data_IF_448420001335
#
_entry.id   IF_448420001335
#
_cell.length_a   1.000
_cell.length_b   1.000
_cell.length_c   1.000
_cell.angle_alpha   90.00
_cell.angle_beta   90.00
_cell.angle_gamma   90.00
#
_symmetry.space_group_name_H-M   'P 1'
#
loop_
_entity.id
_entity.type
_entity.pdbx_description
1 polymer ?
#
# COMPACT_ATOMS: atom_id res chain seq x y z
N UNK A 1 31.61 -5.19 5.36
CA UNK A 1 31.20 -5.00 6.44
C UNK A 1 29.66 -4.29 6.53
N UNK A 2 28.52 -5.19 7.24
CA UNK A 2 27.44 -4.71 7.72
C UNK A 2 27.75 -2.97 7.67
N UNK A 3 26.78 -1.97 7.22
CA UNK A 3 26.68 -1.11 8.28
C UNK A 3 26.32 -0.86 9.65
N UNK A 4 26.42 0.35 10.45
CA UNK A 4 25.76 0.31 11.74
C UNK A 4 24.28 -0.19 11.38
N UNK A 5 23.92 -0.18 12.40
CA UNK A 5 21.95 -0.56 12.56
C UNK A 5 21.00 0.68 12.33
N UNK A 6 21.64 1.75 12.85
CA UNK A 6 21.17 3.04 12.93
C UNK A 6 21.67 4.01 11.82
N UNK A 7 22.61 3.63 11.10
CA UNK A 7 23.58 4.41 10.12
C UNK A 7 22.40 5.30 8.90
N UNK A 8 21.49 4.40 8.78
CA UNK A 8 20.57 5.21 7.74
C UNK A 8 19.62 6.38 8.21
N UNK A 9 19.74 6.50 9.49
CA UNK A 9 18.75 7.19 10.36
C UNK A 9 18.59 8.73 9.53
N UNK A 10 19.55 9.25 9.82
CA UNK A 10 20.01 10.68 9.03
C UNK A 10 19.40 11.07 7.76
N UNK A 11 19.67 9.79 6.40
CA UNK A 11 18.52 9.95 5.23
C UNK A 11 17.42 10.42 5.54
N UNK A 12 16.51 9.38 6.95
CA UNK A 12 15.63 9.93 7.37
C UNK A 12 15.47 11.81 7.50
N UNK A 13 15.86 11.81 8.66
CA UNK A 13 16.06 13.17 9.57
C UNK A 13 16.06 14.11 8.38
N UNK A 14 17.24 14.54 7.49
CA UNK A 14 17.41 15.27 6.21
C UNK A 14 16.08 15.03 5.31
N UNK A 15 15.40 14.44 5.24
CA UNK A 15 14.35 14.09 4.55
C UNK A 15 13.19 14.88 5.33
N UNK A 16 13.01 14.53 6.51
CA UNK A 16 11.43 15.15 7.47
C UNK A 16 11.84 16.70 7.24
N UNK A 17 13.18 16.92 7.44
CA UNK A 17 13.45 18.63 7.40
C UNK A 17 12.76 19.23 6.23
N UNK A 18 12.96 18.71 5.17
CA UNK A 18 12.73 18.82 3.83
C UNK A 18 11.17 18.93 3.32
N UNK A 19 10.51 17.93 4.00
CA UNK A 19 8.97 17.97 4.02
C UNK A 19 8.50 19.08 5.10
N UNK A 20 8.98 19.31 6.31
CA UNK A 20 8.61 20.39 7.30
C UNK A 20 8.45 21.50 6.69
N UNK A 21 9.65 21.74 5.86
CA UNK A 21 10.20 22.86 4.84
C UNK A 21 9.28 23.56 3.62
N UNK A 22 8.34 22.17 3.14
CA UNK A 22 7.42 22.58 2.32
C UNK A 22 6.11 22.51 3.27
N UNK A 23 6.06 22.77 4.36
CA UNK A 23 4.67 22.92 5.02
C UNK A 23 3.78 21.61 5.70
N UNK A 24 4.26 20.57 5.05
CA UNK A 24 4.31 19.29 5.70
C UNK A 24 4.54 19.00 7.13
N UNK A 25 4.14 19.54 8.30
CA UNK A 25 4.67 19.54 9.74
C UNK A 25 4.39 18.65 10.47
N UNK A 26 3.14 17.65 10.15
CA UNK A 26 2.82 16.97 10.26
C UNK A 26 3.37 15.15 9.99
N UNK A 27 3.74 15.08 9.13
CA UNK A 27 4.64 14.11 8.17
C UNK A 27 5.84 13.58 8.61
N UNK A 28 6.31 12.42 9.45
CA UNK A 28 7.56 11.99 9.58
C UNK A 28 7.54 10.60 9.06
N UNK A 29 8.65 10.58 8.09
CA UNK A 29 9.37 9.19 7.75
C UNK A 29 10.26 8.67 8.88
N UNK A 30 9.99 6.73 9.01
CA UNK A 30 11.39 6.58 9.23
C UNK A 30 11.54 5.06 8.66
N UNK A 31 12.72 4.39 8.33
CA UNK A 31 13.17 3.37 7.92
C UNK A 31 11.74 2.17 7.84
N UNK A 32 11.31 1.94 9.08
CA UNK A 32 10.05 1.45 9.41
C UNK A 32 8.80 1.50 8.50
N UNK A 33 8.59 3.21 8.75
CA UNK A 33 7.17 3.29 7.98
C UNK A 33 7.85 3.26 6.66
N UNK A 34 8.52 3.11 6.00
CA UNK A 34 8.99 3.33 4.61
C UNK A 34 8.78 1.22 4.36
N UNK A 35 9.42 0.65 4.94
CA UNK A 35 8.92 -0.86 5.00
C UNK A 35 7.23 -1.33 5.07
N UNK A 36 6.34 -0.15 5.93
CA UNK A 36 4.93 -0.20 5.73
C UNK A 36 4.66 0.11 3.82
N UNK A 37 5.16 1.51 3.47
CA UNK A 37 5.03 2.23 2.51
C UNK A 37 5.12 1.04 1.28
N UNK A 38 5.98 0.14 1.59
CA UNK A 38 6.74 -0.42 0.48
C UNK A 38 5.40 -1.73 0.13
N UNK A 39 5.46 -2.47 1.91
CA UNK A 39 4.44 -3.54 1.28
C UNK A 39 3.45 -3.29 1.05
N UNK A 40 2.34 -2.03 1.12
CA UNK A 40 1.29 -1.33 0.85
C UNK A 40 1.58 -1.13 -0.71
N UNK A 41 2.80 -0.64 -1.07
CA UNK A 41 2.78 -0.69 -2.83
C UNK A 41 2.69 -2.15 -3.50
N UNK A 42 3.55 -2.63 -2.78
CA UNK A 42 3.52 -4.35 -3.68
C UNK A 42 2.54 -5.14 -3.66
N UNK A 43 1.23 -5.04 -2.70
CA UNK A 43 0.52 -5.46 -2.30
C UNK A 43 -0.45 -4.59 -3.37
N UNK A 44 -0.87 -3.48 -3.41
CA UNK A 44 -1.76 -2.99 -4.25
C UNK A 44 -1.30 -3.33 -6.57
N UNK A 45 0.08 -3.25 -6.18
CA UNK A 45 0.76 -3.53 -7.64
C UNK A 45 0.47 -5.42 -8.06
N UNK A 46 0.85 -5.90 -6.92
CA UNK A 46 0.48 -7.94 -6.98
C UNK A 46 -1.17 -7.63 -7.04
N UNK A 47 -1.77 -7.30 -6.59
CA UNK A 47 -3.79 -7.88 -6.75
C UNK A 47 -3.76 -7.02 -8.27
N UNK A 48 -3.57 -6.11 -8.40
CA UNK A 48 -3.43 -5.63 -9.89
C UNK A 48 -3.53 -6.76 -10.66
N UNK A 49 -1.71 -7.17 -11.00
CA UNK A 49 -1.22 -8.02 -11.53
C UNK A 49 -1.93 -9.72 -11.69
N UNK A 50 -2.07 -10.12 -10.61
CA UNK A 50 -3.43 -11.29 -10.10
C UNK A 50 -4.40 -10.98 -11.09
N UNK A 51 -5.12 -9.84 -10.78
CA UNK A 51 -6.24 -10.10 -11.20
C UNK A 51 -5.99 -10.24 -12.94
N UNK A 52 -5.51 -9.52 -12.96
CA UNK A 52 -4.70 -9.51 -14.94
C UNK A 52 -4.94 -10.97 -15.58
N UNK A 53 -3.58 -11.62 -14.47
CA UNK A 53 -3.00 -12.90 -15.01
C UNK A 53 -4.30 -14.36 -14.73
N UNK A 54 -5.28 -14.22 -13.71
CA UNK A 54 -6.27 -14.98 -13.41
C UNK A 54 -7.67 -14.59 -13.96
N UNK A 55 -8.15 -13.20 -15.00
CA UNK A 55 -8.78 -12.84 -15.12
C UNK A 55 -9.48 -13.85 -16.32
N UNK A 56 -8.66 -14.74 -16.81
CA UNK A 56 -9.28 -15.54 -18.10
C UNK A 56 -9.43 -17.08 -17.50
N UNK A 57 -9.22 -17.44 -15.78
CA UNK A 57 -9.82 -18.41 -15.17
C UNK A 57 -11.06 -18.82 -14.60
N UNK A 58 -11.77 -19.74 -14.35
CA UNK A 58 -13.19 -20.18 -13.55
C UNK A 58 -12.07 -20.04 -12.25
N UNK A 59 -13.51 -19.72 -11.40
CA UNK A 59 -13.26 -20.09 -9.97
C UNK A 59 -12.86 -21.04 -9.42
N UNK A 60 -12.60 -22.15 -9.83
CA UNK A 60 -12.02 -23.16 -9.26
C UNK A 60 -10.61 -23.64 -9.95
N UNK A 61 -10.05 -22.68 -10.97
CA UNK A 61 -8.73 -22.95 -11.57
C UNK A 61 -7.77 -21.91 -10.81
N UNK A 62 -8.64 -20.66 -10.19
CA UNK A 62 -8.22 -19.48 -9.37
C UNK A 62 -8.20 -19.97 -8.21
N UNK A 63 -8.62 -21.03 -7.66
CA UNK A 63 -8.36 -21.21 -6.65
C UNK A 63 -6.99 -22.41 -6.81
N UNK A 64 -6.66 -23.07 -7.93
CA UNK A 64 -6.07 -24.53 -7.88
C UNK A 64 -4.49 -23.28 -8.20
N UNK A 65 -4.96 -22.42 -8.95
CA UNK A 65 -3.51 -21.62 -9.18
C UNK A 65 -3.14 -20.92 -7.39
N UNK A 66 -3.89 -20.33 -6.75
CA UNK A 66 -3.75 -19.54 -5.89
C UNK A 66 -2.93 -21.05 -4.75
N UNK A 67 -3.85 -22.33 -4.86
CA UNK A 67 -3.06 -22.93 -3.97
C UNK A 67 -1.71 -23.25 -4.54
N UNK A 68 -1.05 -23.47 -5.99
CA UNK A 68 -0.22 -23.95 -6.50
C UNK A 68 1.13 -22.08 -6.22
N UNK A 69 0.72 -21.27 -6.83
CA UNK A 69 1.62 -20.24 -6.58
C UNK A 69 1.23 -19.36 -5.99
N UNK A 70 0.56 -19.33 -4.86
CA UNK A 70 0.31 -18.16 -3.71
C UNK A 70 -0.50 -17.16 -4.08
N UNK A 71 -0.90 -16.36 -2.89
CA UNK A 71 -1.39 -15.14 -3.45
C UNK A 71 -0.41 -14.10 -2.98
N UNK A 72 -1.22 -12.46 -3.29
CA UNK A 72 -0.59 -11.85 -3.23
C UNK A 72 -0.24 -10.99 -1.61
N UNK A 73 -0.80 -12.02 -0.69
CA UNK A 73 0.03 -12.02 0.82
C UNK A 73 1.62 -12.67 0.36
N UNK A 74 1.17 -13.82 0.21
CA UNK A 74 2.53 -14.71 0.03
C UNK A 74 3.97 -14.06 -0.85
N UNK A 75 3.25 -13.30 -1.95
CA UNK A 75 3.98 -12.39 -2.71
C UNK A 75 4.96 -11.59 -1.90
N UNK A 76 4.14 -10.69 -1.26
CA UNK A 76 4.59 -9.60 -0.07
C UNK A 76 5.14 -9.71 0.87
N UNK A 77 4.65 -11.02 1.33
CA UNK A 77 5.60 -11.55 3.05
C UNK A 77 6.77 -12.04 2.31
N UNK A 78 7.10 -12.54 0.84
CA UNK A 78 8.46 -12.96 0.02
C UNK A 78 9.25 -11.50 0.16
N UNK A 79 9.32 -10.33 -0.43
CA UNK A 79 9.31 -9.59 -0.42
C UNK A 79 9.64 -8.85 0.66
N UNK A 80 9.56 -8.75 1.54
CA UNK A 80 9.69 -8.75 2.90
C UNK A 80 10.80 -9.51 3.89
N UNK A 81 10.63 -10.58 3.12
CA UNK A 81 11.58 -11.63 3.66
C UNK A 81 11.00 -12.43 5.28
N UNK A 82 9.55 -12.34 5.81
CA UNK A 82 8.95 -12.53 6.96
C UNK A 82 8.83 -14.34 6.60
N UNK A 83 8.59 -14.92 7.85
CA UNK A 83 8.81 -15.61 8.40
C UNK A 83 7.45 -16.19 8.05
N UNK A 84 6.44 -15.47 8.60
CA UNK A 84 4.80 -16.00 8.94
C UNK A 84 4.45 -14.90 7.62
N UNK A 85 3.21 -15.24 7.04
CA UNK A 85 2.51 -14.49 6.47
C UNK A 85 1.37 -13.57 7.22
N UNK A 86 1.07 -13.86 8.43
CA UNK A 86 0.11 -13.48 9.50
C UNK A 86 1.00 -12.15 9.88
N UNK A 87 2.37 -12.01 10.03
CA UNK A 87 3.20 -10.64 10.44
C UNK A 87 3.21 -9.80 8.99
N UNK A 88 2.81 -10.07 7.67
CA UNK A 88 3.04 -9.62 6.91
C UNK A 88 0.96 -8.62 7.13
N UNK A 89 0.07 -9.40 6.99
CA UNK A 89 -1.33 -9.13 7.15
C UNK A 89 -1.80 -8.71 8.11
N UNK A 90 -1.25 -8.93 9.59
CA UNK A 90 -1.84 -7.95 10.78
C UNK A 90 -0.96 -6.85 11.65
N UNK A 91 0.24 -6.59 10.94
CA UNK A 91 1.49 -5.31 11.05
C UNK A 91 1.36 -4.48 9.59
N UNK A 92 1.69 -4.58 8.48
CA UNK A 92 2.34 -4.41 7.15
C UNK A 92 1.12 -4.01 6.75
N UNK A 93 0.26 -4.55 6.71
CA UNK A 93 -0.80 -4.18 6.14
C UNK A 93 -2.65 -4.59 6.88
N UNK A 94 -2.57 -4.34 8.04
CA UNK A 94 -3.72 -3.88 8.83
C UNK A 94 -4.77 -3.16 8.43
N UNK A 95 -4.67 -2.17 7.91
CA UNK A 95 -5.17 -1.15 7.51
C UNK A 95 -6.39 -1.67 6.06
N UNK A 96 -5.37 -2.47 4.95
CA UNK A 96 -5.70 -2.59 3.99
C UNK A 96 -6.76 -4.05 4.30
N UNK A 97 -6.43 -4.63 5.13
CA UNK A 97 -7.69 -5.81 5.96
C UNK A 97 -9.00 -5.23 5.91
N UNK A 98 -8.96 -4.66 6.72
CA UNK A 98 -10.12 -3.53 7.15
C UNK A 98 -10.97 -2.82 5.74
N UNK A 99 -9.82 -2.22 4.95
CA UNK A 99 -10.35 -1.61 3.58
C UNK A 99 -10.75 -2.87 2.66
N UNK A 100 -10.76 -3.70 2.55
CA UNK A 100 -10.69 -4.70 1.47
C UNK A 100 -12.10 -5.00 1.91
N UNK A 101 -12.88 -5.19 2.95
CA UNK A 101 -14.13 -5.49 3.60
C UNK A 101 -15.28 -4.46 3.60
N UNK A 102 -14.24 -3.15 3.43
CA UNK A 102 -15.42 -1.90 3.72
C UNK A 102 -15.51 -1.45 1.66
N UNK A 103 -14.27 -1.98 0.70
CA UNK A 103 -14.75 -2.15 -0.32
C UNK A 103 -15.39 -2.96 -0.74
N UNK A 104 -15.68 -4.27 -0.38
CA UNK A 104 -16.64 -5.50 -0.89
C UNK A 104 -17.98 -4.89 -0.23
N UNK A 105 -18.27 -3.89 1.07
CA UNK A 105 -19.67 -3.68 1.39
C UNK A 105 -19.85 -2.45 0.43
N UNK A 106 -18.71 -1.32 0.18
CA UNK A 106 -18.85 -0.26 -0.79
C UNK A 106 -19.46 -0.84 -2.26
N UNK A 107 -18.60 -1.86 -2.91
CA UNK A 107 -18.66 -2.49 -3.87
C UNK A 107 -20.46 -2.90 -4.59
N UNK A 108 -20.84 -3.85 -3.09
CA UNK A 108 -22.55 -3.96 -2.71
C UNK A 108 -23.20 -3.02 -2.83
N UNK A 109 -22.87 -1.74 -2.34
CA UNK A 109 -23.85 -0.77 -2.71
C UNK A 109 -24.10 0.14 -3.63
N UNK A 110 -23.32 -0.23 -4.40
CA UNK A 110 -23.08 0.38 -5.85
C UNK A 110 -22.50 1.89 -5.98
N UNK A 111 -21.90 2.22 -5.30
CA UNK A 111 -21.25 3.83 -5.16
C UNK A 111 -19.48 4.22 -5.65
N UNK A 112 -19.83 4.81 -5.84
CA UNK A 112 -18.75 5.46 -6.88
C UNK A 112 -17.22 5.60 -5.65
N UNK A 113 -16.43 4.72 -5.40
CA UNK A 113 -15.42 4.90 -4.71
C UNK A 113 -14.36 6.61 -5.25
N UNK A 114 -14.52 6.70 -6.25
CA UNK A 114 -13.71 8.17 -6.84
C UNK A 114 -14.25 9.27 -6.87
N UNK A 115 -15.25 9.43 -6.84
CA UNK A 115 -16.15 10.63 -7.03
C UNK A 115 -16.01 10.66 -4.98
N UNK A 116 -15.75 10.46 -4.05
CA UNK A 116 -16.16 10.33 -2.83
C UNK A 116 -14.45 10.73 -2.29
N UNK A 117 -13.18 9.82 -3.12
CA UNK A 117 -11.85 10.84 -3.06
C UNK A 117 -11.96 11.57 -3.49
N UNK A 118 -11.92 11.96 -4.16
CA UNK A 118 -11.84 12.97 -4.32
C UNK A 118 -12.24 14.53 -4.37
N UNK A 119 -13.58 14.47 -3.77
CA UNK A 119 -13.82 15.64 -3.01
C UNK A 119 -13.29 15.44 -1.62
N UNK A 120 -13.44 14.40 -0.75
CA UNK A 120 -12.13 14.17 0.47
C UNK A 120 -10.98 14.76 0.47
N UNK A 121 -10.05 14.75 -0.45
CA UNK A 121 -9.19 14.98 -0.74
C UNK A 121 -8.59 16.37 -1.05
N UNK A 122 -9.77 17.56 -1.89
CA UNK A 122 -9.73 18.30 -2.48
C UNK A 122 -9.65 19.57 -1.06
N UNK A 123 -9.92 19.01 -0.45
CA UNK A 123 -10.01 19.85 1.08
C UNK A 123 -9.16 19.45 2.33
N UNK A 124 -8.89 18.46 2.09
CA UNK A 124 -7.68 17.84 3.26
C UNK A 124 -6.26 18.39 3.47
N UNK A 125 -5.75 19.12 4.60
CA UNK A 125 -4.95 19.82 4.80
C UNK A 125 -3.26 18.92 4.76
N UNK A 126 -3.62 17.75 4.67
CA UNK A 126 -2.33 17.01 4.12
C UNK A 126 -1.91 16.60 2.58
N UNK A 127 -2.88 17.08 2.16
CA UNK A 127 -2.98 16.69 0.45
C UNK A 127 -2.70 17.80 -0.41
N UNK A 128 -0.87 18.09 -0.80
CA UNK A 128 -0.65 19.33 -1.38
C UNK A 128 -1.18 19.26 -2.79
N UNK A 129 -1.42 18.00 -3.84
CA UNK A 129 -1.49 18.31 -4.95
C UNK A 129 -3.26 17.15 -5.38
N UNK A 130 -3.97 17.56 -5.55
CA UNK A 130 -4.86 16.56 -6.51
C UNK A 130 -4.37 15.14 -6.94
N UNK A 131 -4.07 13.83 -6.34
CA UNK A 131 -3.84 12.60 -6.79
C UNK A 131 -4.34 12.25 -8.01
N UNK A 132 -5.77 12.98 -8.24
CA UNK A 132 -6.51 12.07 -9.42
C UNK A 132 -6.56 13.34 -10.56
N UNK A 133 -6.29 14.71 -10.29
CA UNK A 133 -5.75 15.86 -11.64
C UNK A 133 -4.54 15.40 -11.40
N UNK A 134 -4.13 14.70 -12.47
CA UNK A 134 -2.29 14.48 -12.63
C UNK A 134 -1.98 15.61 -13.49
N UNK A 135 -0.49 15.94 -13.10
CA UNK A 135 0.23 17.44 -13.05
C UNK A 135 0.05 18.02 -14.12
N UNK A 136 -0.50 19.12 -14.25
CA UNK A 136 -0.27 20.46 -15.27
C UNK A 136 0.64 20.23 -16.20
N UNK A 137 0.31 19.99 -17.46
CA UNK A 137 1.57 20.09 -18.34
C UNK A 137 1.92 21.43 -18.57
#
# INVERSE_FOLDING_TARGET
MPREAHGWQHTFDTGNERVARAGLTSFEANAHMMRHSFALRWYSVGRLLYERQVAHLNAEEVRDFRAQFGDTWYLVKTLLGHADVTTTMDIYLEPFRDLDVSLLIEHAHGFALSALMASMFATHPQVLSDPVAGEPA
#
